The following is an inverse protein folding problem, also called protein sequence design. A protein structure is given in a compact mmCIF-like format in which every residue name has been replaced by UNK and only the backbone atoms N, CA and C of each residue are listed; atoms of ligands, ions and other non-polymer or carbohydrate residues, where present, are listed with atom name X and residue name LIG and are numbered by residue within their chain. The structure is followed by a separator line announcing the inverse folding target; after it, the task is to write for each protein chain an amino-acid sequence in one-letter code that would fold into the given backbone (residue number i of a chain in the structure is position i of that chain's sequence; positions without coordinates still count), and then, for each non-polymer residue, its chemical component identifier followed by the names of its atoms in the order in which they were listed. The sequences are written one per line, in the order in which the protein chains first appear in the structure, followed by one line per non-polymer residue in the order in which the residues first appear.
data_IF_683915127539
#
_entry.id   IF_683915127539
#
_cell.length_a   1.000
_cell.length_b   1.000
_cell.length_c   1.000
_cell.angle_alpha   90.00
_cell.angle_beta   90.00
_cell.angle_gamma   90.00
#
_symmetry.space_group_name_H-M   'P 1'
#
loop_
_entity.id
_entity.type
_entity.pdbx_description
1 polymer ?
#
# COMPACT_ATOMS: atom_id res chain seq x y z
N UNK A 1 16.47 -5.54 4.22
CA UNK A 1 16.62 -5.81 5.38
C UNK A 1 15.71 -6.73 5.95
N UNK A 2 16.12 -8.11 6.02
CA UNK A 2 14.80 -8.87 6.87
C UNK A 2 14.24 -8.52 8.19
N UNK A 3 12.55 -8.47 7.89
CA UNK A 3 11.79 -7.90 9.10
C UNK A 3 12.91 -8.30 10.64
N UNK A 4 12.77 -7.57 11.78
CA UNK A 4 12.86 -8.31 12.80
C UNK A 4 11.84 -9.27 13.70
N UNK A 5 11.92 -10.46 13.96
CA UNK A 5 11.27 -10.85 14.05
C UNK A 5 10.50 -11.08 15.61
N UNK A 6 11.15 -10.08 16.33
CA UNK A 6 9.49 -9.59 17.14
C UNK A 6 8.50 -8.51 16.28
N UNK A 7 9.33 -7.81 15.57
CA UNK A 7 8.48 -7.52 14.75
C UNK A 7 7.68 -7.88 13.85
N UNK A 8 7.90 -9.13 13.55
CA UNK A 8 7.01 -9.87 12.54
C UNK A 8 6.30 -10.73 13.28
N UNK A 9 7.09 -11.23 14.63
CA UNK A 9 5.59 -11.72 15.31
C UNK A 9 4.54 -10.88 15.62
N UNK A 10 4.59 -9.64 16.45
CA UNK A 10 3.83 -8.85 16.72
C UNK A 10 2.66 -8.48 15.10
N UNK A 11 3.64 -8.00 14.22
CA UNK A 11 2.34 -7.97 13.17
C UNK A 11 1.56 -9.17 12.91
N UNK A 12 1.86 -10.31 12.96
CA UNK A 12 1.01 -11.58 12.74
C UNK A 12 -0.31 -11.88 13.77
N UNK A 13 0.37 -11.34 15.27
CA UNK A 13 -0.50 -11.13 16.05
C UNK A 13 -1.92 -10.90 16.02
N UNK A 14 -1.03 -9.20 15.56
CA UNK A 14 -2.19 -8.45 15.42
C UNK A 14 -3.12 -8.35 14.26
N UNK A 15 -2.97 -9.09 13.59
CA UNK A 15 -3.79 -9.77 12.31
C UNK A 15 -4.72 -10.62 12.54
N UNK A 16 -4.27 -11.22 14.07
CA UNK A 16 -5.04 -12.60 14.23
C UNK A 16 -6.07 -12.30 14.99
N UNK A 17 -5.33 -10.82 16.09
CA UNK A 17 -6.57 -10.66 16.91
C UNK A 17 -7.69 -9.30 16.73
N UNK A 18 -7.46 -8.77 15.22
CA UNK A 18 -8.28 -7.77 14.37
C UNK A 18 -9.50 -8.81 13.49
N UNK A 19 -9.15 -10.07 13.39
CA UNK A 19 -9.38 -11.37 12.45
C UNK A 19 -10.75 -11.32 13.61
N UNK A 20 -10.36 -11.66 14.98
CA UNK A 20 -10.87 -12.60 16.47
C UNK A 20 -12.06 -11.54 16.21
N UNK A 21 -11.65 -9.99 16.89
CA UNK A 21 -12.14 -8.95 17.08
C UNK A 21 -13.60 -8.82 15.71
N UNK A 22 -13.35 -8.99 14.65
CA UNK A 22 -14.52 -8.65 13.48
C UNK A 22 -14.91 -9.71 13.54
N UNK A 23 -14.94 -10.91 13.51
CA UNK A 23 -15.82 -12.18 13.82
C UNK A 23 -16.56 -11.92 15.49
N UNK A 24 -15.99 -11.78 16.55
CA UNK A 24 -16.89 -11.55 17.50
C UNK A 24 -18.11 -10.35 17.65
N UNK A 25 -17.69 -9.60 16.71
CA UNK A 25 -18.61 -8.19 17.13
C UNK A 25 -19.02 -7.83 15.34
N UNK A 26 -20.47 -8.90 15.21
CA UNK A 26 -21.14 -8.66 13.60
C UNK A 26 -21.98 -7.49 13.42
N UNK A 27 -22.19 -6.62 14.51
CA UNK A 27 -22.33 -5.51 13.79
C UNK A 27 -21.63 -4.49 13.21
N UNK A 28 -20.59 -4.41 13.20
CA UNK A 28 -18.61 -3.86 12.59
C UNK A 28 -18.89 -4.21 11.13
N UNK A 29 -19.11 -3.24 10.47
CA UNK A 29 -18.77 -3.49 9.01
C UNK A 29 -17.68 -3.67 8.33
N UNK A 30 -17.67 -4.74 7.69
CA UNK A 30 -16.15 -4.55 6.34
C UNK A 30 -16.35 -3.80 5.57
N UNK A 31 -14.97 -3.95 5.21
CA UNK A 31 -15.10 -2.70 3.79
C UNK A 31 -15.77 -3.34 2.58
N UNK A 32 -16.29 -3.11 1.56
CA UNK A 32 -16.90 -3.42 0.41
C UNK A 32 -16.18 -3.79 -0.51
N UNK A 33 -14.98 -2.58 -0.53
CA UNK A 33 -14.04 -2.80 -1.58
C UNK A 33 -12.74 -3.08 -0.97
N UNK A 34 -12.14 -4.53 -2.02
CA UNK A 34 -10.70 -5.01 -1.35
C UNK A 34 -9.50 -4.38 -0.18
N UNK A 35 -9.37 -4.88 0.53
CA UNK A 35 -8.19 -3.84 1.62
C UNK A 35 -6.91 -4.59 1.13
N UNK A 36 -5.81 -3.59 0.97
CA UNK A 36 -4.38 -3.61 0.76
C UNK A 36 -4.04 -3.86 2.16
N UNK A 37 -2.58 -4.62 2.22
CA UNK A 37 -1.53 -4.53 3.68
C UNK A 37 -0.65 -4.42 2.32
N UNK A 38 -0.04 -3.11 2.42
CA UNK A 38 1.09 -2.92 1.36
C UNK A 38 2.39 -2.73 2.34
N UNK A 39 3.90 -3.30 2.21
CA UNK A 39 4.97 -3.21 2.30
C UNK A 39 5.65 -2.44 1.22
N UNK A 40 6.58 -1.20 1.48
CA UNK A 40 7.33 -0.41 0.76
C UNK A 40 8.90 -1.39 1.14
N UNK A 41 9.66 -1.69 -0.06
CA UNK A 41 11.19 -1.03 0.78
C UNK A 41 11.67 -0.09 0.98
N UNK A 42 12.77 0.08 1.94
CA UNK A 42 13.31 1.21 2.59
C UNK A 42 13.54 2.36 0.97
N UNK A 43 13.83 3.59 1.16
CA UNK A 43 13.70 4.36 0.26
C UNK A 43 15.05 4.34 -0.54
N UNK A 44 15.35 4.17 -1.32
CA UNK A 44 17.09 3.84 -1.93
C UNK A 44 16.65 4.44 -4.05
N UNK A 45 17.89 3.67 -4.25
CA UNK A 45 17.37 3.95 -5.66
C UNK A 45 16.34 3.14 -6.33
N UNK A 46 16.11 3.27 -7.68
CA UNK A 46 14.60 2.79 -8.33
C UNK A 46 15.22 1.24 -8.44
N UNK A 47 16.45 0.84 -8.59
CA UNK A 47 17.40 -0.36 -9.28
C UNK A 47 17.03 -0.88 -8.42
N UNK A 48 17.63 -0.90 -6.70
CA UNK A 48 17.30 -1.48 -5.51
C UNK A 48 16.75 -1.37 -4.94
N UNK A 49 15.29 -0.87 -4.94
CA UNK A 49 13.65 -0.58 -4.32
C UNK A 49 13.34 -2.14 -5.38
N UNK A 50 13.49 -2.11 -6.85
CA UNK A 50 13.19 -2.87 -8.02
C UNK A 50 13.79 -4.23 -7.13
N UNK A 51 15.11 -4.34 -7.18
CA UNK A 51 15.57 -5.71 -7.17
C UNK A 51 14.74 -6.16 -5.54
N UNK A 52 14.94 -5.90 -4.70
CA UNK A 52 13.96 -6.00 -3.11
C UNK A 52 13.03 -6.51 -3.83
N UNK A 53 12.00 -5.90 -4.52
CA UNK A 53 10.62 -6.48 -4.96
C UNK A 53 10.78 -7.95 -6.00
N UNK A 54 12.02 -7.86 -6.77
CA UNK A 54 12.21 -9.29 -7.33
C UNK A 54 12.60 -10.42 -6.50
N UNK A 55 13.82 -9.91 -5.43
CA UNK A 55 13.90 -10.85 -4.47
C UNK A 55 12.59 -11.59 -3.50
N UNK A 56 11.60 -10.77 -3.48
CA UNK A 56 9.98 -11.25 -2.87
C UNK A 56 9.26 -12.07 -3.53
N UNK A 57 9.45 -11.78 -5.25
CA UNK A 57 8.36 -12.10 -6.14
C UNK A 57 8.73 -13.48 -6.38
N UNK A 58 10.14 -13.53 -6.48
CA UNK A 58 11.09 -14.66 -6.33
C UNK A 58 10.44 -15.67 -5.36
N UNK A 59 10.78 -15.62 -3.94
CA UNK A 59 10.11 -16.43 -2.50
C UNK A 59 8.66 -16.75 -2.74
N UNK A 60 8.05 -15.45 -3.15
CA UNK A 60 6.60 -16.00 -3.43
C UNK A 60 5.86 -16.77 -4.38
N UNK A 61 6.91 -16.89 -5.14
CA UNK A 61 6.62 -17.37 -6.93
C UNK A 61 5.38 -16.44 -7.74
N UNK A 62 5.32 -14.96 -7.45
CA UNK A 62 4.38 -14.20 -7.88
C UNK A 62 5.54 -13.82 -9.28
N UNK A 63 4.53 -12.78 -10.03
CA UNK A 63 4.95 -12.04 -11.01
C UNK A 63 4.87 -10.35 -10.86
N UNK A 64 5.71 -9.26 -11.41
CA UNK A 64 5.15 -8.03 -11.05
C UNK A 64 3.91 -8.12 -12.18
N UNK A 65 2.97 -7.35 -11.53
CA UNK A 65 2.19 -6.48 -11.61
C UNK A 65 2.27 -5.44 -13.17
N UNK A 66 1.90 -6.00 -14.56
CA UNK A 66 2.51 -4.75 -14.69
C UNK A 66 1.18 -3.58 -15.45
N UNK A 67 -0.05 -3.39 -14.78
CA UNK A 67 -1.05 -2.41 -14.46
C UNK A 67 -0.63 -1.56 -13.96
N UNK A 68 -0.01 -1.22 -12.60
CA UNK A 68 0.38 -0.03 -11.71
C UNK A 68 1.82 0.80 -12.14
N UNK A 69 2.91 -0.17 -13.39
CA UNK A 69 3.35 0.20 -14.02
C UNK A 69 3.81 1.81 -14.59
N UNK A 70 2.81 1.93 -15.22
CA UNK A 70 3.02 3.27 -15.97
C UNK A 70 1.87 4.67 -14.57
N UNK A 71 2.23 4.37 -13.83
CA UNK A 71 2.07 4.99 -12.70
C UNK A 71 2.91 5.22 -12.14
N UNK A 72 3.87 4.09 -12.23
CA UNK A 72 5.30 4.30 -11.82
C UNK A 72 5.24 3.49 -10.40
N UNK A 73 4.61 2.81 -10.41
CA UNK A 73 4.94 1.52 -9.06
C UNK A 73 4.98 0.28 -9.78
N UNK A 74 6.07 -0.16 -9.03
CA UNK A 74 6.50 -1.43 -9.58
C UNK A 74 6.02 -2.63 -8.57
N UNK A 75 5.36 -3.36 -8.60
CA UNK A 75 5.20 -4.29 -7.05
C UNK A 75 4.44 -5.85 -8.01
N UNK A 76 4.58 -6.34 -6.89
CA UNK A 76 3.87 -7.62 -6.98
C UNK A 76 2.41 -7.89 -5.85
N UNK A 77 1.55 -8.66 -6.37
CA UNK A 77 0.17 -8.43 -5.45
C UNK A 77 0.35 -10.01 -4.79
N UNK A 78 -0.06 -10.62 -3.80
CA UNK A 78 -0.42 -11.93 -3.50
C UNK A 78 -2.21 -11.73 -2.69
N UNK A 79 -2.87 -12.34 -3.63
CA UNK A 79 -4.84 -12.68 -2.77
C UNK A 79 -5.08 -13.32 -1.93
N UNK A 80 -5.86 -12.63 -0.64
CA UNK A 80 -6.19 -13.63 0.23
C UNK A 80 -7.86 -13.46 0.10
N UNK A 81 -8.39 -13.93 -0.58
CA UNK A 81 -10.25 -13.79 -0.58
C UNK A 81 -10.16 -11.71 -1.29
N UNK A 82 -10.79 -11.25 0.03
CA UNK A 82 -10.98 -10.06 -0.50
C UNK A 82 -9.81 -9.01 0.16
N UNK A 83 -8.65 -9.66 1.01
CA UNK A 83 -7.32 -9.12 1.00
C UNK A 83 -6.59 -9.04 -0.08
N UNK A 84 -5.27 -8.31 0.41
CA UNK A 84 -4.42 -8.87 -0.49
C UNK A 84 -2.90 -8.00 0.13
N UNK A 85 -1.78 -8.45 -0.03
CA UNK A 85 -0.99 -8.55 0.67
C UNK A 85 0.13 -7.82 -0.79
N UNK A 86 1.22 -6.65 -0.66
CA UNK A 86 1.12 -6.01 -2.18
C UNK A 86 2.89 -5.24 -1.42
N UNK A 87 3.28 -5.69 -2.51
CA UNK A 87 4.81 -5.20 -2.15
C UNK A 87 5.38 -4.16 -3.19
N UNK A 88 5.46 -2.80 -3.21
CA UNK A 88 5.68 -1.75 -4.12
C UNK A 88 7.14 -0.96 -3.70
N UNK A 89 7.94 -0.47 -5.32
CA UNK A 89 8.54 0.18 -5.03
C UNK A 89 7.79 1.37 -5.96
N UNK A 90 8.07 2.87 -5.31
CA UNK A 90 7.58 3.92 -5.76
C UNK A 90 8.38 4.55 -6.21
N UNK A 91 8.20 4.18 -7.98
CA UNK A 91 9.60 5.12 -8.02
C UNK A 91 9.87 6.36 -8.39
N UNK A 92 11.27 7.11 -8.91
CA UNK A 92 11.67 8.77 -8.36
C UNK A 92 10.68 9.29 -9.16
N UNK A 93 10.24 9.31 -10.56
CA UNK A 93 9.42 10.00 -11.22
C UNK A 93 7.86 10.12 -10.57
N UNK A 94 7.16 8.87 -10.30
CA UNK A 94 6.24 8.69 -9.31
C UNK A 94 6.19 9.80 -7.54
N UNK A 95 7.54 9.90 -7.30
CA UNK A 95 7.62 10.54 -6.46
C UNK A 95 7.77 11.77 -6.41
N UNK A 96 8.07 12.01 -7.73
CA UNK A 96 8.20 13.46 -7.92
C UNK A 96 7.42 13.94 -8.08
N UNK A 97 6.15 13.05 -9.14
CA UNK A 97 4.78 13.84 -8.94
C UNK A 97 4.11 13.99 -7.84
N UNK A 98 4.24 12.99 -7.07
CA UNK A 98 3.49 13.51 -5.84
C UNK A 98 4.00 14.72 -5.04
N UNK A 99 5.11 14.64 -5.24
CA UNK A 99 6.34 15.74 -4.59
C UNK A 99 5.51 17.04 -5.09
N UNK A 100 5.48 17.26 -6.10
CA UNK A 100 4.50 18.62 -6.85
C UNK A 100 3.04 18.81 -6.82
N UNK A 101 2.59 17.78 -6.85
CA UNK A 101 1.20 17.65 -6.07
C UNK A 101 0.74 18.07 -4.27
N UNK A 102 1.80 17.55 -3.78
CA UNK A 102 1.68 17.73 -2.68
C UNK A 102 2.05 19.13 -2.14
N UNK A 103 3.04 19.55 -2.66
CA UNK A 103 3.48 20.92 -2.58
C UNK A 103 2.58 22.03 -2.82
N UNK A 104 1.11 21.54 -3.53
CA UNK A 104 0.00 22.71 -3.62
C UNK A 104 -0.97 22.14 -2.39
N UNK A 105 -0.91 21.49 -1.71
CA UNK A 105 -1.94 20.84 -0.65
C UNK A 105 -2.12 22.28 0.16
N UNK A 106 -3.21 22.71 0.43
CA UNK A 106 -3.46 23.94 1.32
C UNK A 106 -3.42 25.02 0.82
N UNK A 107 -2.84 25.36 -0.63
CA UNK A 107 -2.52 26.39 -1.02
C UNK A 107 -4.02 27.05 -1.54
N UNK A 108 -5.10 26.31 -2.00
CA UNK A 108 -6.58 26.32 -1.96
C UNK A 108 -7.55 26.56 -1.27
N UNK A 109 -8.56 27.29 -0.80
CA UNK A 109 -9.25 27.13 0.24
C UNK A 109 -10.79 27.57 -0.86
N UNK A 110 -11.03 25.90 -0.59
CA UNK A 110 -12.85 25.40 -1.50
C UNK A 110 -13.87 27.03 -0.90
N UNK A 111 -14.23 27.20 -2.15
CA UNK A 111 -15.59 28.40 -1.63
C UNK A 111 -16.25 27.58 -0.71
N UNK A 112 -16.36 28.20 0.55
CA UNK A 112 -17.99 27.58 1.20
C UNK A 112 -18.80 28.40 1.36
N UNK A 113 -19.38 29.28 0.62
CA UNK A 113 -20.39 30.05 0.52
C UNK A 113 -21.43 28.92 -0.01
N UNK A 114 -22.55 28.46 0.33
CA UNK A 114 -23.57 27.36 -0.13
C UNK A 114 -24.34 28.40 -1.21
N UNK A 115 -24.10 29.73 -1.42
CA UNK A 115 -24.32 30.33 -2.66
C UNK A 115 -23.81 30.09 -4.16
N UNK A 116 -22.72 29.71 -4.24
CA UNK A 116 -21.91 29.09 -5.32
C UNK A 116 -21.58 27.60 -5.61
N UNK A 117 -22.41 26.61 -4.80
CA UNK A 117 -22.56 25.40 -4.52
C UNK A 117 -23.90 24.75 -5.60
N UNK A 118 -24.37 25.89 -6.83
CA UNK A 118 -25.38 25.23 -7.56
C UNK A 118 -24.96 24.90 -9.14
#
# INVERSE_FOLDING_TARGET
MPTDPTRRAAFITGLRDLADFIEANPGIPVPRQSTAITYFPEQATDAEMCAEVDRIAGLCGARIDPAPLPYGHYMITLPFGPLRYEIAAILADARARYGALSSYHGCVTPDSDPAHAA
#
